data_IF_329406703466
#
_entry.id   IF_329406703466
#
_cell.length_a   1.000
_cell.length_b   1.000
_cell.length_c   1.000
_cell.angle_alpha   90.00
_cell.angle_beta   90.00
_cell.angle_gamma   90.00
#
_symmetry.space_group_name_H-M   'P 1'
#
loop_
_entity.id
_entity.type
_entity.pdbx_description
1 polymer ?
#
# COMPACT_ATOMS: atom_id res chain seq x y z
N UNK A 1 -9.72 4.65 19.84
CA UNK A 1 -8.40 4.79 19.24
C UNK A 1 -8.90 5.08 18.10
N UNK A 2 -8.33 6.42 17.42
CA UNK A 2 -7.87 6.78 16.31
C UNK A 2 -7.21 6.31 14.70
N UNK A 3 -7.81 5.90 13.76
CA UNK A 3 -7.01 5.85 12.46
C UNK A 3 -6.98 7.08 11.43
N UNK A 4 -5.95 7.53 11.14
CA UNK A 4 -6.20 8.53 9.94
C UNK A 4 -6.12 7.61 9.12
N UNK A 5 -6.53 7.62 7.74
CA UNK A 5 -6.40 6.98 6.60
C UNK A 5 -7.30 7.53 5.84
N UNK A 6 -6.85 6.78 4.43
CA UNK A 6 -7.39 6.49 2.78
C UNK A 6 -7.42 5.02 2.56
N UNK A 7 -8.93 4.58 1.79
CA UNK A 7 -8.79 3.13 2.03
C UNK A 7 -8.43 2.30 1.04
N UNK A 8 -7.48 2.96 -0.33
CA UNK A 8 -7.06 3.11 -1.17
C UNK A 8 -5.63 2.64 -0.74
N UNK A 9 -4.61 3.00 0.23
CA UNK A 9 -3.55 3.12 1.08
C UNK A 9 -3.45 1.61 1.22
N UNK A 10 -2.34 1.04 0.63
CA UNK A 10 -2.02 -0.30 0.70
C UNK A 10 -1.45 -0.05 2.14
N UNK A 11 -0.99 0.43 2.89
CA UNK A 11 0.00 0.95 4.15
C UNK A 11 -1.17 1.18 4.89
N UNK A 12 -2.35 1.53 4.86
CA UNK A 12 -3.90 1.40 5.81
C UNK A 12 -4.58 -0.03 5.48
N UNK A 13 -4.59 -0.02 4.93
CA UNK A 13 -4.77 -1.78 4.40
C UNK A 13 -4.77 -2.64 5.44
N UNK A 14 -3.31 -2.70 5.42
CA UNK A 14 -2.39 -3.65 6.04
C UNK A 14 -2.39 -3.38 7.66
N UNK A 15 -2.34 -2.07 8.21
CA UNK A 15 -2.83 -1.83 9.51
C UNK A 15 -4.61 -2.19 9.97
N UNK A 16 -5.66 -2.10 9.18
CA UNK A 16 -6.65 -2.05 8.97
C UNK A 16 -7.40 -3.33 9.23
N UNK A 17 -6.36 -5.03 8.61
CA UNK A 17 -6.47 -5.81 8.40
C UNK A 17 -6.17 -7.04 10.03
N UNK A 18 -5.16 -5.82 10.70
CA UNK A 18 -4.07 -6.71 11.73
C UNK A 18 -5.29 -5.78 13.23
N UNK A 19 -5.98 -4.73 13.26
CA UNK A 19 -6.64 -4.30 14.23
C UNK A 19 -7.95 -5.00 13.83
N UNK A 20 -8.46 -5.61 12.64
CA UNK A 20 -9.81 -6.11 12.60
C UNK A 20 -9.39 -7.79 13.25
N UNK A 21 -8.40 -8.42 12.53
CA UNK A 21 -7.70 -10.02 13.46
C UNK A 21 -7.66 -10.08 14.91
N UNK A 22 -7.35 -8.61 15.54
CA UNK A 22 -6.96 -8.71 16.90
C UNK A 22 -7.84 -8.63 17.37
N UNK A 23 -9.53 -8.14 17.01
CA UNK A 23 -10.44 -7.97 17.63
C UNK A 23 -10.65 -6.31 18.11
N UNK A 24 -9.45 -5.49 17.91
CA UNK A 24 -9.28 -4.02 18.18
C UNK A 24 -10.13 -3.14 17.48
N UNK A 25 -11.12 -2.51 18.29
CA UNK A 25 -12.09 -1.22 17.56
C UNK A 25 -11.28 0.40 17.59
N UNK A 26 -11.39 0.40 16.04
CA UNK A 26 -11.06 1.62 16.17
C UNK A 26 -11.88 2.80 15.09
N UNK A 27 -11.60 4.19 15.26
CA UNK A 27 -12.30 5.09 14.24
C UNK A 27 -11.67 5.51 13.02
N UNK A 28 -11.98 4.75 12.25
CA UNK A 28 -11.32 5.22 10.15
C UNK A 28 -11.71 7.08 10.10
N UNK A 29 -10.59 7.83 10.24
CA UNK A 29 -10.89 9.09 9.56
C UNK A 29 -10.23 9.44 8.55
N UNK A 30 -10.38 10.31 7.31
CA UNK A 30 -9.87 10.74 6.34
C UNK A 30 -9.82 11.98 6.54
N UNK A 31 -8.23 12.73 6.67
CA UNK A 31 -7.86 13.58 6.82
C UNK A 31 -8.18 14.75 6.13
N UNK A 32 -8.39 15.92 6.33
CA UNK A 32 -8.84 17.05 5.93
C UNK A 32 -7.41 17.18 4.86
N UNK A 33 -7.66 17.46 3.83
CA UNK A 33 -6.76 18.17 2.97
C UNK A 33 -6.11 17.06 2.68
N UNK A 34 -5.51 15.89 2.48
CA UNK A 34 -4.95 14.73 2.21
C UNK A 34 -4.79 14.96 0.93
N UNK A 35 -3.39 14.51 0.48
CA UNK A 35 -2.73 14.58 -1.17
C UNK A 35 -2.90 16.37 -1.75
N UNK A 36 -3.57 17.08 -0.82
CA UNK A 36 -3.48 17.98 -1.27
C UNK A 36 -2.14 19.30 -1.46
N UNK A 37 -1.66 18.77 -0.37
CA UNK A 37 0.07 19.49 0.25
C UNK A 37 -0.76 20.37 1.32
N UNK A 38 -1.42 20.29 1.62
CA UNK A 38 -2.29 21.79 2.45
C UNK A 38 -2.71 20.81 3.67
N UNK A 39 -2.54 19.78 4.21
CA UNK A 39 -2.80 18.74 5.16
C UNK A 39 -3.17 19.63 6.78
N UNK A 40 -3.42 19.14 7.39
CA UNK A 40 -3.61 20.59 8.55
C UNK A 40 -4.61 19.41 10.03
N UNK A 41 -4.58 20.39 11.28
CA UNK A 41 -5.14 19.79 12.49
C UNK A 41 -4.70 18.40 13.33
N UNK A 42 -5.16 18.08 13.76
CA UNK A 42 -4.61 16.44 14.63
C UNK A 42 -4.30 15.67 13.51
N UNK A 43 -4.01 16.18 12.14
CA UNK A 43 -3.22 14.98 11.59
C UNK A 43 -1.58 14.62 11.11
N UNK A 44 -1.72 16.59 11.23
CA UNK A 44 0.15 17.03 10.93
C UNK A 44 0.73 16.94 12.31
N UNK A 45 -0.16 16.89 13.45
CA UNK A 45 0.16 16.47 14.93
C UNK A 45 0.54 15.06 15.09
N UNK A 46 -0.10 13.99 14.68
CA UNK A 46 -0.14 12.49 14.35
C UNK A 46 1.26 12.09 13.27
N UNK A 47 1.78 12.80 12.60
CA UNK A 47 2.17 12.32 11.36
C UNK A 47 3.27 13.26 10.72
N UNK A 48 4.08 13.64 11.25
CA UNK A 48 5.12 14.04 10.24
C UNK A 48 5.68 14.47 8.98
N UNK A 49 4.95 13.06 8.53
CA UNK A 49 4.80 13.14 7.07
C UNK A 49 3.77 13.94 6.23
N UNK A 50 3.16 13.87 7.28
CA UNK A 50 1.64 14.27 6.76
C UNK A 50 1.16 12.86 5.65
N UNK A 51 1.23 11.91 5.81
CA UNK A 51 0.60 10.39 5.63
C UNK A 51 0.06 9.50 6.21
N UNK A 52 -0.94 9.33 5.63
CA UNK A 52 -1.71 7.97 5.99
C UNK A 52 -1.12 5.85 5.81
N UNK A 53 -0.79 5.60 6.72
CA UNK A 53 -1.62 5.53 8.28
C UNK A 53 -0.78 6.23 9.24
N UNK A 54 -1.66 7.24 9.97
CA UNK A 54 -1.20 7.60 11.62
C UNK A 54 -2.12 7.11 12.43
N UNK A 55 -1.86 6.70 13.41
CA UNK A 55 -2.33 6.25 14.97
C UNK A 55 -2.66 7.04 15.73
N UNK A 56 -3.50 7.43 16.88
CA UNK A 56 -3.65 8.35 17.38
C UNK A 56 -4.50 6.50 18.92
N UNK A 57 -3.53 6.74 19.77
CA UNK A 57 -3.99 5.91 21.08
C UNK A 57 -4.18 6.37 22.46
N UNK A 58 -5.05 7.47 23.18
CA UNK A 58 -4.76 8.27 24.05
C UNK A 58 -3.79 9.37 23.69
N UNK A 59 -2.42 9.57 24.33
CA UNK A 59 -2.05 10.50 24.40
C UNK A 59 -1.15 9.87 22.95
N UNK A 60 -1.00 8.59 23.11
CA UNK A 60 0.19 8.62 21.72
C UNK A 60 0.15 8.04 20.39
N UNK A 61 1.10 9.12 19.71
CA UNK A 61 1.02 9.23 18.20
C UNK A 61 1.90 8.73 17.35
N UNK A 62 1.41 7.65 16.54
CA UNK A 62 2.43 6.53 15.41
C UNK A 62 2.28 6.85 14.15
N UNK A 63 2.72 7.19 13.87
CA UNK A 63 3.20 7.34 11.97
C UNK A 63 3.82 6.29 11.80
N UNK A 64 3.96 5.77 10.24
CA UNK A 64 4.68 4.38 9.40
C UNK A 64 4.35 3.60 9.45
N UNK A 65 3.66 2.79 8.62
CA UNK A 65 2.45 1.58 9.01
C UNK A 65 3.03 0.14 10.00
N UNK A 66 4.63 -0.25 9.40
CA UNK A 66 5.36 -1.21 10.30
C UNK A 66 5.48 -0.61 12.08
N UNK A 67 5.91 0.41 11.88
CA UNK A 67 5.73 1.05 13.43
C UNK A 67 4.62 0.83 14.48
N UNK A 68 3.12 1.22 13.85
CA UNK A 68 1.91 0.82 13.95
C UNK A 68 1.77 -0.34 13.96
N UNK A 69 1.90 -0.80 13.39
CA UNK A 69 1.84 -3.04 13.17
C UNK A 69 2.72 -3.82 14.46
N UNK A 70 3.83 -2.85 14.49
CA UNK A 70 4.62 -3.78 15.31
C UNK A 70 4.19 -2.98 16.78
N UNK A 71 3.72 -2.18 17.04
CA UNK A 71 2.54 -1.34 18.14
C UNK A 71 1.49 -2.27 18.39
N UNK A 72 1.00 -2.72 17.46
CA UNK A 72 -0.03 -3.28 17.37
C UNK A 72 -0.21 -5.10 18.31
N UNK A 73 1.01 -5.27 17.70
CA UNK A 73 1.94 -6.94 18.18
C UNK A 73 1.68 -6.13 19.59
N UNK A 74 2.57 -5.72 20.16
CA UNK A 74 3.13 -5.62 21.59
C UNK A 74 2.10 -5.33 22.30
N UNK A 75 1.15 -4.58 21.92
CA UNK A 75 -0.29 -3.52 22.52
C UNK A 75 -1.09 -4.96 23.16
N UNK A 76 -1.15 -5.29 22.06
CA UNK A 76 -2.56 -6.80 21.67
C UNK A 76 -1.90 -8.16 20.97
N UNK A 77 -1.01 -8.59 21.79
CA UNK A 77 -0.23 -9.65 21.64
C UNK A 77 -0.95 -11.10 21.23
N UNK A 78 -2.11 -11.18 21.66
CA UNK A 78 -3.06 -12.65 20.72
C UNK A 78 -4.36 -11.91 20.24
N UNK A 79 -4.18 -13.05 18.77
CA UNK A 79 -3.82 -13.93 18.42
C UNK A 79 -2.73 -13.36 17.60
N UNK A 80 -1.50 -13.84 18.04
CA UNK A 80 -0.26 -13.55 17.38
C UNK A 80 -0.70 -13.49 15.92
N UNK A 81 0.19 -12.15 15.27
CA UNK A 81 0.54 -12.04 13.89
C UNK A 81 1.89 -12.30 13.36
N UNK A 82 2.90 -12.50 13.75
CA UNK A 82 3.97 -12.35 13.62
C UNK A 82 4.61 -14.40 14.69
N UNK A 83 5.53 -14.97 13.96
CA UNK A 83 5.71 -16.24 14.30
C UNK A 83 6.84 -15.77 15.25
N UNK A 84 6.74 -17.07 15.95
CA UNK A 84 7.68 -16.95 17.60
C UNK A 84 9.40 -17.37 17.13
N UNK A 85 9.60 -17.99 15.74
CA UNK A 85 10.86 -17.91 15.42
C UNK A 85 11.32 -17.17 14.86
N UNK A 86 12.53 -16.83 15.24
CA UNK A 86 13.35 -15.58 14.88
C UNK A 86 13.62 -15.36 13.43
N UNK A 87 13.89 -16.25 12.84
CA UNK A 87 13.89 -16.69 11.06
C UNK A 87 12.67 -16.91 10.51
N UNK A 88 11.39 -17.49 10.74
CA UNK A 88 10.58 -17.09 10.48
C UNK A 88 10.03 -15.32 10.52
N UNK A 89 10.16 -14.77 11.84
CA UNK A 89 9.79 -13.29 11.88
C UNK A 89 10.83 -12.54 10.52
N UNK A 90 12.21 -13.27 10.57
CA UNK A 90 12.85 -12.07 9.58
C UNK A 90 12.56 -12.14 8.37
N UNK A 91 11.65 -13.18 7.80
CA UNK A 91 11.27 -13.77 6.84
C UNK A 91 9.94 -12.96 6.18
N UNK A 92 9.12 -12.80 7.51
CA UNK A 92 8.04 -12.11 7.29
C UNK A 92 8.02 -10.78 7.43
N UNK A 93 9.20 -9.87 7.88
CA UNK A 93 9.39 -8.76 7.64
C UNK A 93 9.96 -8.60 6.42
N UNK A 94 11.08 -9.16 5.96
CA UNK A 94 11.78 -9.29 4.19
C UNK A 94 10.38 -8.89 3.39
N UNK A 95 9.48 -9.99 3.74
CA UNK A 95 8.21 -10.15 2.67
C UNK A 95 7.39 -8.69 2.72
N UNK A 96 7.19 -8.45 4.22
CA UNK A 96 6.82 -6.45 3.71
C UNK A 96 7.68 -5.71 3.20
N UNK A 97 8.93 -5.36 3.59
CA UNK A 97 9.96 -4.89 3.24
C UNK A 97 9.78 -4.57 2.09
N UNK A 98 9.97 -5.86 0.64
CA UNK A 98 9.69 -6.02 -0.36
C UNK A 98 8.36 -5.21 -1.09
N UNK A 99 7.25 -5.78 -0.14
CA UNK A 99 5.73 -5.36 -0.52
C UNK A 99 5.84 -3.70 -0.41
N UNK A 100 6.20 -3.11 0.83
CA UNK A 100 6.00 -1.28 1.13
C UNK A 100 7.06 -0.67 0.49
N UNK A 101 8.46 -1.28 -0.56
CA UNK A 101 9.31 -0.39 -1.03
C UNK A 101 9.29 -0.59 -2.78
N UNK A 102 9.42 -2.09 -3.09
CA UNK A 102 9.30 -2.32 -4.59
C UNK A 102 8.46 -2.34 -5.15
N UNK A 103 6.93 -3.14 -4.81
CA UNK A 103 5.87 -3.32 -5.15
C UNK A 103 5.04 -2.23 -4.92
N UNK A 104 5.11 -1.75 -4.20
CA UNK A 104 4.32 -0.02 -3.78
C UNK A 104 4.60 0.34 -4.84
N UNK A 105 6.26 0.81 -4.94
CA UNK A 105 6.40 2.09 -5.95
C UNK A 105 6.60 1.35 -7.77
N UNK A 106 6.13 0.42 -7.86
CA UNK A 106 5.14 -0.01 -9.12
C UNK A 106 3.62 0.00 -9.41
N UNK A 107 3.16 -0.21 -8.47
CA UNK A 107 1.80 0.16 -7.96
C UNK A 107 1.34 1.54 -7.99
N UNK A 108 2.70 2.32 -7.42
CA UNK A 108 2.31 4.08 -7.40
C UNK A 108 2.44 4.57 -8.97
N UNK A 109 3.46 3.80 -9.88
CA UNK A 109 3.71 4.12 -10.80
C UNK A 109 2.50 3.67 -11.92
N UNK A 110 2.03 2.70 -11.90
CA UNK A 110 0.64 2.47 -12.56
C UNK A 110 -0.50 3.11 -12.57
N UNK A 111 -0.91 3.71 -10.87
CA UNK A 111 -1.45 4.78 -10.56
C UNK A 111 -1.32 6.14 -11.19
N UNK A 112 -0.10 6.71 -11.24
CA UNK A 112 0.15 8.15 -11.93
C UNK A 112 -0.21 7.76 -13.82
N UNK A 113 -0.36 6.79 -14.71
CA UNK A 113 -0.75 5.95 -15.61
C UNK A 113 -2.24 6.11 -15.63
N UNK A 114 -2.61 4.60 -14.76
CA UNK A 114 -3.88 4.43 -15.06
C UNK A 114 -4.99 6.02 -14.46
N UNK A 115 -4.78 6.19 -13.01
CA UNK A 115 -5.82 6.73 -12.86
C UNK A 115 -5.29 8.17 -13.16
N UNK A 116 -4.18 8.93 -13.42
CA UNK A 116 -4.05 10.61 -13.05
C UNK A 116 -3.27 10.45 -14.71
N UNK A 117 -3.56 10.08 -15.36
CA UNK A 117 -3.11 10.23 -17.20
C UNK A 117 -1.68 10.62 -17.11
N UNK A 118 -0.97 10.53 -16.45
CA UNK A 118 0.02 11.56 -16.66
C UNK A 118 1.79 10.81 -18.08
N UNK A 119 1.24 9.83 -18.68
CA UNK A 119 1.98 9.23 -19.50
C UNK A 119 0.85 9.03 -20.48
N UNK A 120 1.37 8.67 -22.21
CA UNK A 120 1.07 8.85 -23.32
C UNK A 120 1.73 8.23 -24.14
N UNK A 121 1.16 7.26 -25.22
CA UNK A 121 1.99 6.60 -26.40
C UNK A 121 3.38 5.90 -25.80
N UNK A 122 4.26 5.95 -26.50
CA UNK A 122 5.46 5.05 -26.28
C UNK A 122 6.10 5.28 -25.00
N UNK A 123 5.92 6.40 -23.87
CA UNK A 123 5.99 6.23 -22.92
C UNK A 123 5.55 5.58 -21.75
N UNK A 124 4.03 5.47 -22.28
CA UNK A 124 2.86 4.76 -21.19
C UNK A 124 3.32 3.49 -21.23
N UNK A 125 3.40 2.94 -22.70
CA UNK A 125 3.55 1.86 -23.10
C UNK A 125 4.64 0.96 -22.47
N UNK A 126 5.97 1.72 -22.77
CA UNK A 126 7.42 1.42 -22.32
C UNK A 126 6.99 1.09 -20.51
N UNK A 127 6.40 2.09 -19.71
CA UNK A 127 5.81 2.23 -18.20
C UNK A 127 5.37 1.11 -17.50
N UNK A 128 4.44 0.75 -18.60
CA UNK A 128 3.80 -0.54 -18.49
C UNK A 128 3.86 -1.79 -18.86
N UNK A 129 5.03 -1.90 -19.70
CA UNK A 129 5.63 -2.72 -19.73
C UNK A 129 6.83 -3.53 -19.02
N UNK A 130 7.46 -2.59 -17.91
CA UNK A 130 8.04 -2.03 -17.28
C UNK A 130 7.58 -2.68 -16.06
N UNK A 131 6.14 -2.17 -15.28
CA UNK A 131 5.63 -2.57 -14.32
C UNK A 131 5.10 -4.01 -14.22
N UNK A 132 4.50 -4.54 -15.45
CA UNK A 132 4.00 -6.12 -15.61
C UNK A 132 5.35 -6.86 -15.28
N UNK A 133 6.78 -6.54 -15.98
CA UNK A 133 7.60 -7.27 -15.89
C UNK A 133 8.33 -7.00 -14.49
N UNK A 134 8.37 -6.62 -13.73
CA UNK A 134 8.71 -6.36 -12.63
C UNK A 134 7.69 -6.80 -11.25
N UNK A 135 6.32 -6.22 -11.57
CA UNK A 135 5.63 -7.11 -10.71
C UNK A 135 5.39 -8.65 -11.21
N UNK A 136 5.51 -8.98 -12.30
CA UNK A 136 5.72 -10.59 -12.52
C UNK A 136 6.97 -11.11 -11.66
N UNK A 137 8.17 -10.80 -11.39
CA UNK A 137 9.24 -10.57 -10.78
C UNK A 137 9.29 -11.46 -9.14
N UNK A 138 8.26 -10.06 -9.03
CA UNK A 138 7.92 -10.06 -7.35
C UNK A 138 6.86 -11.00 -6.99
N UNK A 139 5.78 -11.53 -8.33
CA UNK A 139 4.92 -12.16 -7.99
C UNK A 139 5.52 -13.51 -7.89
N UNK A 140 6.66 -14.05 -8.72
CA UNK A 140 7.23 -14.95 -8.70
C UNK A 140 7.77 -15.56 -7.37
N UNK A 141 8.94 -14.42 -7.07
CA UNK A 141 9.40 -14.76 -5.53
C UNK A 141 8.68 -14.90 -4.38
N UNK A 142 7.08 -14.11 -4.67
CA UNK A 142 6.29 -14.12 -2.83
C UNK A 142 5.67 -15.88 -3.76
N UNK A 143 5.57 -16.28 -4.66
CA UNK A 143 5.12 -17.64 -4.99
C UNK A 143 5.89 -18.69 -4.35
N UNK A 144 7.37 -18.59 -4.89
CA UNK A 144 8.47 -19.36 -3.83
C UNK A 144 8.72 -19.07 -2.55
N UNK A 145 8.48 -17.81 -1.75
CA UNK A 145 8.29 -17.60 -0.74
C UNK A 145 6.58 -18.24 0.40
N UNK A 146 5.81 -18.58 -0.57
CA UNK A 146 4.16 -19.54 0.06
C UNK A 146 4.80 -20.60 -0.36
N UNK A 147 5.51 -21.27 -1.47
CA UNK A 147 5.86 -22.64 -1.30
C UNK A 147 4.39 -23.53 -1.45
N UNK A 148 4.26 -24.74 -0.46
CA UNK A 148 3.42 -25.49 -0.22
C UNK A 148 2.60 -25.16 1.02
N UNK A 149 2.67 -24.14 1.82
CA UNK A 149 2.69 -23.47 2.58
C UNK A 149 0.96 -22.48 2.95
N UNK A 150 0.01 -22.70 3.38
CA UNK A 150 -1.28 -22.46 3.72
C UNK A 150 -0.92 -20.88 3.55
N UNK A 151 -0.59 -20.38 4.48
CA UNK A 151 -0.22 -18.55 4.40
C UNK A 151 1.36 -18.35 4.50
N UNK A 152 1.66 -16.96 4.39
CA UNK A 152 3.01 -17.16 4.40
C UNK A 152 3.81 -16.96 5.66
N UNK A 153 3.39 -17.42 6.63
CA UNK A 153 3.44 -17.22 8.11
C UNK A 153 3.40 -18.88 8.55
N UNK A 154 3.18 -19.64 7.48
CA UNK A 154 3.40 -21.22 7.83
C UNK A 154 2.10 -21.87 7.69
N UNK A 155 0.81 -22.39 8.98
CA UNK A 155 -0.03 -22.94 9.17
C UNK A 155 -1.01 -21.76 9.35
N UNK A 156 -0.28 -20.68 9.83
CA UNK A 156 -1.25 -19.74 10.31
C UNK A 156 -1.78 -18.26 9.54
N UNK A 157 -2.75 -17.69 9.89
CA UNK A 157 -2.25 -16.09 8.54
C UNK A 157 -1.78 -15.28 9.81
N UNK A 158 -1.13 -14.20 8.74
CA UNK A 158 -0.74 -13.34 9.83
C UNK A 158 0.69 -12.14 9.32
N UNK A 159 1.41 -11.83 9.74
CA UNK A 159 2.09 -10.36 9.33
C UNK A 159 2.37 -10.45 7.82
N UNK A 160 3.22 -11.37 6.99
CA UNK A 160 3.33 -11.20 5.95
C UNK A 160 2.20 -11.10 4.95
N UNK A 161 1.00 -12.27 4.75
CA UNK A 161 -0.19 -12.42 4.53
C UNK A 161 -0.31 -10.84 4.55
N UNK A 162 -0.91 -9.96 5.99
CA UNK A 162 -1.74 -8.74 5.62
C UNK A 162 -0.45 -7.71 4.85
N UNK A 163 0.05 -8.40 4.98
CA UNK A 163 1.68 -7.42 4.29
C UNK A 163 1.41 -7.57 2.54
N UNK A 164 1.27 -8.60 2.24
CA UNK A 164 1.29 -9.32 0.63
C UNK A 164 -0.43 -8.39 0.50
N UNK A 165 -1.45 -8.83 0.97
CA UNK A 165 -3.12 -8.78 0.53
C UNK A 165 -2.93 -7.37 -0.50
N UNK A 166 -3.19 -6.04 0.30
CA UNK A 166 -3.10 -4.96 -0.48
C UNK A 166 -3.05 -4.66 -1.51
N UNK A 167 -1.09 -4.80 -1.82
CA UNK A 167 -0.54 -4.64 -3.12
C UNK A 167 -0.75 -5.65 -4.21
N UNK A 168 -1.40 -6.71 -3.81
CA UNK A 168 -1.65 -8.28 -4.78
C UNK A 168 -3.06 -7.63 -4.84
N UNK A 169 -3.48 -7.08 -4.36
CA UNK A 169 -5.26 -6.68 -4.61
C UNK A 169 -5.23 -5.54 -5.74
N UNK A 170 -4.11 -4.19 -5.58
CA UNK A 170 -3.75 -3.51 -6.25
C UNK A 170 -3.19 -3.79 -7.67
N UNK A 171 -1.90 -4.53 -8.00
CA UNK A 171 -1.71 -5.17 -8.94
C UNK A 171 -2.63 -5.43 -9.78
N UNK A 172 -3.31 -6.67 -9.11
CA UNK A 172 -4.35 -7.31 -9.77
C UNK A 172 -6.05 -6.33 -10.25
N UNK A 173 -6.19 -5.56 -9.87
CA UNK A 173 -7.15 -4.63 -10.34
C UNK A 173 -6.31 -3.42 -11.57
N UNK A 174 -4.93 -3.67 -11.66
CA UNK A 174 -4.52 -3.04 -12.56
C UNK A 174 -4.22 -4.53 -14.33
N UNK A 175 -5.03 -5.01 -13.91
CA UNK A 175 -4.89 -6.04 -14.64
C UNK A 175 -3.55 -7.34 -14.56
N UNK A 176 -2.40 -7.25 -13.32
CA UNK A 176 -1.27 -7.88 -13.24
C UNK A 176 -1.20 -8.53 -11.96
N UNK A 177 -2.57 -9.39 -12.18
CA UNK A 177 -2.63 -11.00 -11.24
C UNK A 177 -1.57 -12.18 -11.42
N UNK A 178 -1.54 -13.28 -10.22
CA UNK A 178 -0.76 -14.11 -10.17
C UNK A 178 -0.77 -15.18 -11.41
N UNK A 179 0.32 -16.07 -11.63
CA UNK A 179 -0.12 -17.08 -12.32
C UNK A 179 -1.28 -17.82 -11.99
N UNK A 180 -2.26 -17.98 -13.05
CA UNK A 180 -3.14 -19.62 -12.33
C UNK A 180 -2.41 -20.75 -12.09
N UNK A 181 -3.40 -20.53 -11.10
CA UNK A 181 -2.99 -21.84 -10.71
C UNK A 181 -1.67 -21.90 -9.53
N UNK A 182 -0.91 -21.23 -9.42
CA UNK A 182 0.51 -20.73 -8.55
C UNK A 182 0.24 -21.33 -7.49
N UNK A 183 1.37 -21.12 -6.34
CA UNK A 183 0.31 -20.90 -4.95
C UNK A 183 0.27 -19.54 -4.58
N UNK A 184 0.82 -18.57 -4.79
CA UNK A 184 0.08 -17.44 -4.81
C UNK A 184 -1.47 -16.58 -5.21
N UNK A 185 -1.77 -17.80 -6.55
CA UNK A 185 -3.33 -17.43 -6.61
C UNK A 185 -4.43 -18.27 -6.13
N UNK A 186 -3.80 -19.22 -5.50
CA UNK A 186 -4.26 -20.31 -4.66
C UNK A 186 -4.57 -19.07 -3.19
N UNK A 187 -3.75 -19.06 -2.56
CA UNK A 187 -3.51 -17.52 -1.52
C UNK A 187 -4.41 -17.06 -1.80
N UNK A 188 -4.73 -16.23 -2.67
CA UNK A 188 -5.65 -14.65 -3.33
C UNK A 188 -6.70 -15.46 -3.24
N UNK A 189 -7.37 -16.75 -3.89
CA UNK A 189 -8.56 -16.92 -3.79
C UNK A 189 -8.66 -16.79 -1.82
N UNK A 190 -8.23 -17.85 -1.66
CA UNK A 190 -8.52 -18.06 -0.21
C UNK A 190 -8.23 -16.77 0.79
N UNK A 191 -7.60 -15.50 0.82
CA UNK A 191 -7.21 -14.63 1.65
C UNK A 191 -8.29 -13.54 1.26
N UNK A 192 -8.70 -13.47 -0.14
CA UNK A 192 -10.12 -12.92 0.08
C UNK A 192 -11.63 -13.21 0.59
N UNK A 193 -11.48 -14.57 0.98
CA UNK A 193 -13.09 -15.08 1.86
C UNK A 193 -12.33 -14.82 3.50
N UNK A 194 -11.41 -14.32 3.72
CA UNK A 194 -10.63 -14.07 5.53
C UNK A 194 -11.96 -12.65 5.58
N UNK A 195 -12.60 -12.54 6.47
CA UNK A 195 -13.51 -11.39 7.01
C UNK A 195 -12.82 -9.95 6.70
N UNK A 196 -11.43 -10.17 7.75
CA UNK A 196 -10.57 -8.51 7.72
C UNK A 196 -10.18 -8.33 6.71
N UNK A 197 -9.61 -9.11 5.86
CA UNK A 197 -9.33 -8.73 4.44
C UNK A 197 -11.00 -8.31 3.48
N UNK A 198 -11.68 -9.11 3.18
CA UNK A 198 -12.99 -9.02 2.46
C UNK A 198 -13.48 -7.57 2.70
N UNK A 199 -13.49 -7.46 4.07
CA UNK A 199 -14.27 -6.01 4.77
C UNK A 199 -13.11 -4.93 4.38
N UNK A 200 -11.64 -5.21 4.14
CA UNK A 200 -10.83 -4.00 3.76
C UNK A 200 -10.64 -3.99 2.41
N UNK A 201 -11.03 -4.58 1.47
CA UNK A 201 -11.04 -4.60 -0.11
C UNK A 201 -12.43 -4.20 -0.24
N UNK A 202 -13.27 -4.23 -0.20
CA UNK A 202 -14.92 -3.70 0.22
C UNK A 202 -14.97 -2.10 0.14
N UNK A 203 -14.03 -1.62 1.48
CA UNK A 203 -13.39 -0.17 1.72
C UNK A 203 -12.67 0.29 0.29
N UNK A 204 -11.68 -0.53 -0.37
CA UNK A 204 -10.89 -0.25 -1.28
C UNK A 204 -11.94 0.09 -2.31
N UNK A 205 -12.89 -0.90 -2.61
CA UNK A 205 -13.59 -0.94 -3.88
C UNK A 205 -14.55 0.25 -4.07
N UNK A 206 -15.30 0.62 -2.83
CA UNK A 206 -15.80 2.05 -2.73
C UNK A 206 -15.13 3.16 -2.50
N UNK A 207 -14.21 3.15 -2.21
CA UNK A 207 -13.07 4.53 -2.80
C UNK A 207 -12.42 4.85 -3.91
N UNK A 208 -12.37 3.58 -4.31
CA UNK A 208 -11.99 3.40 -6.16
C UNK A 208 -12.64 4.13 -6.87
N UNK A 209 -14.04 4.23 -6.59
CA UNK A 209 -14.61 5.01 -7.40
C UNK A 209 -14.67 6.67 -7.48
N UNK A 210 -14.21 6.89 -6.32
CA UNK A 210 -13.42 8.23 -6.30
C UNK A 210 -12.32 8.63 -7.37
N UNK A 211 -11.88 7.86 -7.89
CA UNK A 211 -10.70 7.87 -8.69
C UNK A 211 -11.05 8.29 -10.21
N UNK A 212 -12.28 8.52 -10.47
CA UNK A 212 -12.99 8.68 -11.94
C UNK A 212 -12.34 10.08 -12.44
N UNK A 213 -12.63 10.91 -11.79
CA UNK A 213 -11.81 12.64 -11.57
C UNK A 213 -10.60 12.71 -11.23
N UNK A 214 -10.02 11.77 -11.06
CA UNK A 214 -8.31 11.70 -10.38
C UNK A 214 -7.51 12.80 -11.06
N UNK A 215 -7.26 12.69 -12.32
CA UNK A 215 -6.49 13.29 -13.10
C UNK A 215 -7.09 14.44 -13.49
N UNK A 216 -8.56 14.97 -13.61
CA UNK A 216 -8.73 15.95 -13.05
C UNK A 216 -8.52 16.88 -12.03
N UNK A 217 -8.79 16.45 -10.48
CA UNK A 217 -8.14 16.81 -9.52
C UNK A 217 -6.78 17.36 -9.35
N UNK A 218 -6.31 16.55 -10.27
CA UNK A 218 -4.49 16.59 -10.99
C UNK A 218 -4.44 17.74 -11.26
N UNK A 219 -4.89 18.29 -12.34
CA UNK A 219 -4.96 19.49 -13.35
C UNK A 219 -5.52 20.79 -12.90
N UNK A 220 -6.33 20.24 -11.88
CA UNK A 220 -6.71 21.56 -11.54
C UNK A 220 -6.37 22.03 -10.16
N UNK A 221 -5.19 21.41 -9.87
CA UNK A 221 -4.53 21.65 -8.49
C UNK A 221 -5.15 21.58 -7.26
N UNK A 222 -6.09 20.68 -7.17
CA UNK A 222 -6.93 20.20 -6.21
C UNK A 222 -6.46 19.00 -5.24
N UNK A 223 -5.34 18.08 -5.97
CA UNK A 223 -4.10 17.38 -5.31
C UNK A 223 -2.91 17.18 -6.08
N UNK A 224 -2.29 16.94 -5.46
CA UNK A 224 -0.67 16.84 -5.65
C UNK A 224 -0.15 15.36 -5.37
N UNK A 225 0.88 15.27 -6.31
CA UNK A 225 1.21 13.49 -5.95
C UNK A 225 2.54 13.41 -5.46
N UNK A 226 2.48 12.99 -4.00
CA UNK A 226 3.73 12.21 -3.34
C UNK A 226 5.16 11.66 -3.63
N UNK A 227 6.03 12.17 -4.20
CA UNK A 227 7.14 11.77 -4.70
C UNK A 227 8.11 11.42 -3.39
N UNK A 228 8.82 10.42 -2.99
CA UNK A 228 9.80 10.01 -1.95
C UNK A 228 10.57 8.26 -2.47
N UNK A 229 11.37 8.48 -2.23
CA UNK A 229 12.16 6.87 -1.95
C UNK A 229 12.10 6.29 -2.80
N UNK A 230 11.55 4.90 -2.90
CA UNK A 230 11.41 3.94 -3.90
C UNK A 230 10.46 4.26 -5.13
N UNK A 231 9.28 5.38 -5.03
CA UNK A 231 8.56 5.97 -6.31
C UNK A 231 9.18 6.72 -6.90
N UNK A 232 10.27 7.88 -6.49
CA UNK A 232 11.11 8.59 -7.45
C UNK A 232 11.96 7.94 -8.11
N UNK A 233 12.63 6.42 -7.34
CA UNK A 233 13.82 5.87 -7.90
C UNK A 233 13.04 4.86 -9.47
N UNK A 234 11.78 4.14 -8.75
CA UNK A 234 10.94 3.17 -9.74
C UNK A 234 10.72 4.12 -11.10
N UNK A 235 10.39 5.56 -10.99
CA UNK A 235 10.13 6.64 -11.73
C UNK A 235 11.04 6.73 -12.84
N UNK A 236 12.30 6.87 -12.23
CA UNK A 236 13.52 7.45 -12.75
C UNK A 236 14.14 6.36 -13.25
N UNK A 237 14.14 5.41 -12.68
CA UNK A 237 14.55 3.80 -13.10
C UNK A 237 13.94 3.50 -14.50
N UNK A 238 12.75 3.37 -14.37
CA UNK A 238 12.14 3.09 -16.09
C UNK A 238 11.38 3.92 -16.76
N UNK A 239 12.70 4.84 -16.58
CA UNK A 239 12.15 5.76 -18.11
C UNK A 239 11.39 6.94 -18.15
N UNK A 240 10.47 7.10 -16.53
CA UNK A 240 9.31 8.00 -16.39
C UNK A 240 9.76 9.33 -15.94
N UNK A 241 11.32 9.77 -16.39
CA UNK A 241 11.85 10.80 -15.55
C UNK A 241 10.64 12.23 -16.09
N UNK A 242 10.41 12.29 -17.09
CA UNK A 242 9.61 12.96 -18.04
C UNK A 242 8.25 13.46 -17.15
N UNK A 243 7.64 12.13 -16.82
CA UNK A 243 6.65 12.52 -15.54
C UNK A 243 6.83 13.22 -14.17
N UNK A 244 8.08 13.33 -14.04
CA UNK A 244 8.46 14.05 -12.58
C UNK A 244 8.53 15.26 -12.94
N UNK A 245 9.14 15.79 -13.97
CA UNK A 245 9.76 16.72 -14.83
C UNK A 245 8.61 17.65 -14.74
N UNK A 246 7.78 16.84 -15.58
CA UNK A 246 6.16 17.88 -15.92
C UNK A 246 5.48 17.91 -14.39
N UNK A 247 5.28 17.66 -13.71
CA UNK A 247 4.77 17.29 -12.63
C UNK A 247 5.59 18.45 -11.39
N UNK A 248 6.67 18.63 -11.73
CA UNK A 248 7.61 20.02 -11.02
C UNK A 248 7.04 21.35 -11.91
N UNK A 249 6.88 21.12 -13.01
CA UNK A 249 6.70 22.48 -13.96
C UNK A 249 5.31 22.75 -13.78
N UNK A 250 4.21 21.79 -13.37
CA UNK A 250 2.67 21.89 -13.41
C UNK A 250 2.64 22.17 -11.91
N UNK A 251 3.21 22.61 -10.62
CA UNK A 251 3.26 22.30 -9.22
C UNK A 251 2.39 21.53 -9.08
N UNK A 252 1.79 19.95 -9.62
CA UNK A 252 1.24 18.79 -9.43
C UNK A 252 1.82 17.92 -8.95
N UNK A 253 3.13 17.82 -8.53
CA UNK A 253 3.40 17.16 -7.33
C UNK A 253 3.92 17.58 -6.10
N UNK A 254 4.76 16.76 -5.28
CA UNK A 254 4.92 17.39 -4.24
C UNK A 254 6.01 16.04 -3.48
N UNK A 255 6.99 16.56 -2.89
CA UNK A 255 7.63 15.81 -1.72
C UNK A 255 7.82 15.93 -0.50
N UNK A 256 7.29 15.13 0.78
CA UNK A 256 7.18 15.23 1.74
C UNK A 256 8.80 15.42 2.78
N UNK A 257 8.36 16.50 3.38
CA UNK A 257 9.44 17.00 4.50
C UNK A 257 10.91 17.56 3.87
N UNK A 258 11.71 18.32 4.25
CA UNK A 258 10.71 19.86 4.29
C UNK A 258 10.61 20.45 3.15
#
# INVERSE_FOLDING_TARGET
MLLYEHPLSSYVQKVKIALREKGVAFTPQLPVGIGSGSAAGGFVDASLRAEVPALVDGDVRIFDSTIILEYIEDKWPTPPLLPRDPAERARARMIEDICDTHYEAINWGLGEINWFKRAEGALKDSLIAAATKQTAQIQAWLDRQLGERTWFNGASFGWADLSVAPYLNRSFHYGIGPTPDSALDRWLKRIKERPSVAQTFTEFEGAKAGMANAAERLASGQMRREYRDHRLEWMIKSGGIQVVLDGLAKNNIRFSWP
#
